data_IF_756980879195
#
_entry.id   IF_756980879195
#
_cell.length_a   1.000
_cell.length_b   1.000
_cell.length_c   1.000
_cell.angle_alpha   90.00
_cell.angle_beta   90.00
_cell.angle_gamma   90.00
#
_symmetry.space_group_name_H-M   'P 1'
#
loop_
_entity.id
_entity.type
_entity.pdbx_description
1 polymer ?
#
# COMPACT_ATOMS: atom_id res chain seq x y z
N UNK A 1 17.14 -23.51 -11.44
CA UNK A 1 16.98 -23.54 -10.32
C UNK A 1 15.71 -23.05 -9.57
N UNK A 2 14.22 -22.96 -9.78
CA UNK A 2 13.03 -22.14 -10.16
C UNK A 2 11.79 -23.09 -9.70
N UNK A 3 11.44 -23.03 -8.24
CA UNK A 3 9.54 -22.56 -8.87
C UNK A 3 9.40 -21.26 -7.45
N UNK A 4 8.90 -20.02 -7.70
CA UNK A 4 8.47 -19.46 -6.75
C UNK A 4 8.65 -18.12 -7.43
N UNK A 5 7.70 -18.01 -8.86
CA UNK A 5 7.43 -17.24 -8.97
C UNK A 5 5.54 -16.85 -8.54
N UNK A 6 5.34 -16.39 -6.72
CA UNK A 6 3.84 -16.67 -7.17
C UNK A 6 3.67 -15.36 -7.65
N UNK A 7 2.77 -15.94 -8.98
CA UNK A 7 2.36 -14.71 -9.71
C UNK A 7 0.74 -14.21 -9.20
N UNK A 8 1.50 -12.83 -8.04
CA UNK A 8 0.45 -12.19 -7.54
C UNK A 8 0.16 -11.42 -8.37
N UNK A 9 -1.33 -10.51 -8.87
CA UNK A 9 -1.65 -10.23 -9.89
C UNK A 9 -1.07 -8.56 -9.46
N UNK A 10 -1.28 -8.31 -8.08
CA UNK A 10 -1.23 -7.43 -7.21
C UNK A 10 -0.28 -7.65 -6.01
N UNK A 11 0.35 -6.66 -5.58
CA UNK A 11 0.96 -6.06 -3.84
C UNK A 11 0.41 -5.33 -3.50
N UNK A 12 0.41 -5.70 -1.99
CA UNK A 12 -0.54 -4.62 -0.64
C UNK A 12 0.51 -4.31 0.31
N UNK A 13 1.10 -2.74 0.86
CA UNK A 13 1.44 -2.91 1.44
C UNK A 13 0.68 -3.37 2.77
N UNK A 14 1.82 -3.57 3.67
CA UNK A 14 1.24 -3.96 5.00
C UNK A 14 0.87 -3.01 6.00
N UNK A 15 1.10 -1.97 5.97
CA UNK A 15 -0.02 -0.77 6.24
C UNK A 15 -1.00 -0.58 6.02
N UNK A 16 -1.57 -1.26 4.95
CA UNK A 16 -3.30 -1.27 4.04
C UNK A 16 -3.98 -2.20 5.06
N UNK A 17 -2.99 -3.40 5.44
CA UNK A 17 -4.17 -4.08 6.06
C UNK A 17 -4.60 -3.70 7.23
N UNK A 18 -3.64 -2.97 8.04
CA UNK A 18 -4.14 -2.09 9.06
C UNK A 18 -5.48 -1.30 9.00
N UNK A 19 -5.08 -1.09 8.10
CA UNK A 19 -6.86 0.55 7.86
C UNK A 19 -7.96 -0.53 6.72
N UNK A 20 -8.12 -1.47 6.25
CA UNK A 20 -8.51 -2.44 5.97
C UNK A 20 -9.38 -3.50 6.99
N UNK A 21 -8.34 -3.74 7.92
CA UNK A 21 -8.90 -4.52 9.13
C UNK A 21 -8.96 -4.08 10.54
N UNK A 22 -8.49 -3.11 10.43
CA UNK A 22 -8.69 -2.07 11.85
C UNK A 22 -10.35 -1.18 12.04
N UNK A 23 -10.73 -1.58 11.09
CA UNK A 23 -12.24 -0.86 10.92
C UNK A 23 -13.16 -1.11 12.18
N UNK A 24 -13.40 0.27 13.09
CA UNK A 24 -14.58 -0.33 14.18
C UNK A 24 -15.69 -0.65 14.26
N UNK A 25 -15.66 -2.00 14.50
CA UNK A 25 -17.32 -2.21 14.29
C UNK A 25 -17.19 -3.29 12.73
N UNK A 26 -16.26 -3.67 12.52
CA UNK A 26 -16.36 -4.40 11.30
C UNK A 26 -17.19 -6.11 11.15
N UNK A 27 -18.01 -6.21 10.53
CA UNK A 27 -19.38 -7.43 10.34
C UNK A 27 -18.20 -8.54 9.62
N UNK A 28 -18.89 -9.74 10.25
CA UNK A 28 -17.75 -10.66 9.87
C UNK A 28 -18.07 -11.23 8.59
N UNK A 29 -18.97 -10.84 7.55
CA UNK A 29 -19.32 -10.67 6.23
C UNK A 29 -18.38 -10.27 5.64
N UNK A 30 -18.13 -8.61 6.00
CA UNK A 30 -17.32 -7.90 5.86
C UNK A 30 -15.53 -8.38 5.37
N UNK A 31 -15.80 -8.67 6.55
CA UNK A 31 -14.28 -9.21 7.14
C UNK A 31 -13.68 -10.18 6.12
N UNK A 32 -14.78 -11.82 5.97
CA UNK A 32 -13.96 -12.62 4.62
C UNK A 32 -14.43 -12.10 3.71
N UNK A 33 -14.94 -11.23 3.36
CA UNK A 33 -15.10 -10.94 1.65
C UNK A 33 -13.70 -10.21 1.66
N UNK A 34 -12.78 -9.16 2.61
CA UNK A 34 -11.82 -8.46 2.68
C UNK A 34 -10.46 -9.45 3.08
N UNK A 35 -10.44 -10.31 3.70
CA UNK A 35 -9.78 -11.44 3.89
C UNK A 35 -9.49 -12.75 2.65
N UNK A 36 -10.38 -12.84 1.99
CA UNK A 36 -10.37 -13.68 0.30
C UNK A 36 -10.16 -12.83 -0.22
N UNK A 37 -10.03 -11.37 -0.37
CA UNK A 37 -9.54 -10.64 -1.56
C UNK A 37 -7.91 -10.25 -1.30
N UNK A 38 -7.44 -10.09 -0.01
CA UNK A 38 -6.32 -10.29 0.17
C UNK A 38 -5.38 -11.65 0.10
N UNK A 39 -5.97 -12.62 0.07
CA UNK A 39 -5.26 -13.97 -0.08
C UNK A 39 -4.49 -13.99 -1.75
N UNK A 40 -5.15 -13.25 -2.40
CA UNK A 40 -4.68 -13.10 -3.86
C UNK A 40 -3.79 -11.68 -4.06
N UNK A 41 -3.34 -11.01 -2.61
CA UNK A 41 -1.88 -9.98 -3.00
C UNK A 41 -0.55 -10.85 -2.07
N UNK A 42 0.07 -10.20 -2.88
CA UNK A 42 1.59 -10.28 -2.05
C UNK A 42 1.57 -9.01 -0.82
N UNK A 43 1.86 -9.71 0.36
CA UNK A 43 2.37 -8.62 1.41
C UNK A 43 3.35 -7.89 1.78
N UNK A 44 3.30 -6.65 1.31
CA UNK A 44 4.82 -5.60 1.70
C UNK A 44 5.11 -5.26 2.81
N UNK A 45 5.72 -5.90 3.59
CA UNK A 45 6.09 -5.71 4.81
C UNK A 45 7.10 -4.49 5.18
N UNK A 46 6.67 -3.74 5.96
CA UNK A 46 7.50 -2.39 6.53
C UNK A 46 8.40 -3.17 7.22
N UNK A 47 9.71 -2.41 6.40
CA UNK A 47 10.95 -2.23 7.09
C UNK A 47 11.82 -0.85 7.49
N UNK A 48 12.94 -0.91 7.66
CA UNK A 48 13.83 -0.04 8.09
C UNK A 48 13.82 1.71 6.93
N UNK A 49 14.06 0.88 6.25
CA UNK A 49 14.30 1.60 4.56
C UNK A 49 12.91 2.06 4.00
N UNK A 50 11.51 1.40 3.97
CA UNK A 50 10.64 2.21 4.01
C UNK A 50 10.31 2.97 5.29
N UNK A 51 11.14 2.94 6.43
CA UNK A 51 10.90 3.91 7.44
C UNK A 51 11.13 5.23 7.17
N UNK A 52 12.89 5.02 6.66
CA UNK A 52 13.93 6.36 5.91
C UNK A 52 12.84 7.09 5.61
N UNK A 53 12.66 6.45 3.84
CA UNK A 53 11.90 7.08 3.06
C UNK A 53 10.27 7.70 3.45
N UNK A 54 9.46 7.15 4.34
CA UNK A 54 8.09 7.30 4.86
C UNK A 54 8.36 9.34 5.53
N UNK A 55 9.57 8.83 6.48
CA UNK A 55 10.01 10.48 7.04
C UNK A 55 10.37 11.61 6.02
N UNK A 56 11.04 10.99 5.01
CA UNK A 56 11.77 12.44 3.99
C UNK A 56 10.21 12.49 3.34
N UNK A 57 9.20 11.80 3.19
CA UNK A 57 7.72 12.43 2.51
C UNK A 57 7.06 13.01 3.32
N UNK A 58 7.53 12.87 4.57
CA UNK A 58 6.32 13.52 5.73
C UNK A 58 6.91 14.86 6.26
N UNK A 59 8.46 15.15 5.83
CA UNK A 59 9.03 16.32 6.13
C UNK A 59 8.98 17.34 4.56
N UNK A 60 8.68 16.67 3.85
CA UNK A 60 8.85 17.27 2.29
C UNK A 60 7.21 17.63 1.56
N UNK A 61 6.43 16.75 1.91
CA UNK A 61 4.75 16.77 1.89
C UNK A 61 3.62 16.74 3.21
N UNK A 62 2.81 17.67 2.99
CA UNK A 62 1.82 17.88 3.88
C UNK A 62 0.79 16.42 3.37
N UNK A 63 1.43 15.26 4.02
CA UNK A 63 0.82 13.49 3.81
C UNK A 63 0.47 12.81 5.27
N UNK A 64 -0.25 12.17 5.45
CA UNK A 64 -0.75 11.66 6.69
C UNK A 64 0.59 10.01 7.00
N UNK A 65 0.57 10.00 7.97
CA UNK A 65 1.23 8.84 8.09
C UNK A 65 0.83 7.66 7.45
N UNK A 66 -0.10 6.94 7.25
CA UNK A 66 -0.30 5.83 6.74
C UNK A 66 -0.15 5.81 5.03
N UNK A 67 -0.32 7.30 5.10
CA UNK A 67 -0.40 7.65 3.06
C UNK A 67 1.35 7.70 2.56
N UNK A 68 2.18 8.29 3.57
CA UNK A 68 3.33 8.58 3.40
C UNK A 68 4.14 7.12 3.52
N UNK A 69 3.83 5.92 4.45
CA UNK A 69 3.99 4.52 4.21
C UNK A 69 4.27 4.07 3.25
N UNK A 70 2.43 3.76 2.62
CA UNK A 70 1.93 3.29 1.26
C UNK A 70 3.34 4.00 -0.23
N UNK A 71 3.20 5.25 0.02
CA UNK A 71 3.69 5.77 -1.19
C UNK A 71 5.18 5.04 -0.81
N UNK A 72 5.51 5.67 0.31
CA UNK A 72 7.30 4.71 0.67
C UNK A 72 7.69 3.40 0.05
N UNK A 73 6.69 2.85 0.42
CA UNK A 73 6.67 0.80 -0.13
C UNK A 73 6.75 1.08 -1.56
N UNK A 74 5.63 1.83 -2.41
CA UNK A 74 5.44 2.10 -3.85
C UNK A 74 7.38 2.32 -4.27
N UNK A 75 7.65 3.33 -3.42
CA UNK A 75 9.23 4.39 -4.30
C UNK A 75 10.27 2.97 -3.82
N UNK A 76 10.15 2.29 -2.60
CA UNK A 76 11.07 1.61 -2.04
C UNK A 76 11.39 0.01 -3.13
N UNK A 77 10.06 -0.18 -3.21
CA UNK A 77 9.93 -1.08 -4.27
C UNK A 77 10.13 -1.16 -5.72
N UNK A 78 9.91 -0.09 -5.78
CA UNK A 78 9.58 0.35 -7.44
C UNK A 78 8.48 0.58 -8.32
N UNK A 79 7.49 0.23 -7.40
CA UNK A 79 6.25 0.15 -8.26
C UNK A 79 5.37 0.80 -7.97
N UNK A 80 4.18 0.81 -9.08
CA UNK A 80 3.24 1.82 -9.41
C UNK A 80 2.29 1.66 -8.71
N UNK A 81 1.66 2.77 -7.74
CA UNK A 81 0.85 2.65 -6.99
C UNK A 81 -0.52 2.95 -7.47
N UNK A 82 -1.43 2.06 -7.64
CA UNK A 82 -3.02 2.18 -7.74
C UNK A 82 -3.60 2.30 -7.00
N UNK A 83 -4.61 3.70 -7.08
CA UNK A 83 -5.13 4.35 -5.46
C UNK A 83 -6.36 5.21 -6.46
N UNK A 84 -7.50 5.35 -5.73
CA UNK A 84 -8.32 6.13 -5.69
C UNK A 84 -8.03 7.76 -5.06
N UNK A 85 -7.00 7.44 -4.64
CA UNK A 85 -6.50 8.72 -3.47
C UNK A 85 -6.08 9.89 -4.65
N UNK A 86 -6.38 10.89 -4.62
CA UNK A 86 -5.87 12.19 -5.79
C UNK A 86 -4.58 12.46 -5.37
N UNK A 87 -4.59 12.86 -3.96
CA UNK A 87 -3.63 13.28 -2.83
C UNK A 87 -2.45 12.99 -3.20
N UNK A 88 -1.91 11.33 -3.66
CA UNK A 88 -0.53 11.02 -3.96
C UNK A 88 -0.17 11.65 -5.61
N UNK A 89 -0.77 12.12 -6.35
CA UNK A 89 -0.51 12.75 -7.83
C UNK A 89 0.32 14.21 -7.12
N UNK A 90 0.48 14.67 -5.90
CA UNK A 90 1.38 15.53 -5.38
C UNK A 90 2.77 15.22 -5.39
N UNK A 91 2.58 13.85 -5.03
CA UNK A 91 4.13 13.50 -4.45
C UNK A 91 5.35 13.04 -5.84
N UNK A 92 6.13 13.83 -6.32
CA UNK A 92 6.88 13.98 -7.03
C UNK A 92 7.99 12.71 -7.64
N UNK A 93 7.95 11.80 -6.40
CA UNK A 93 9.24 10.56 -6.63
C UNK A 93 8.06 9.30 -6.55
N UNK A 94 6.44 9.20 -6.71
CA UNK A 94 5.56 8.04 -6.27
C UNK A 94 5.38 8.16 -8.35
N UNK A 95 5.46 6.85 -8.79
CA UNK A 95 4.48 6.92 -9.71
C UNK A 95 3.16 5.96 -9.69
N UNK A 96 1.88 6.80 -9.61
CA UNK A 96 0.85 6.47 -8.98
C UNK A 96 -0.44 6.27 -10.50
N UNK A 97 -1.18 5.18 -10.81
CA UNK A 97 -2.10 5.55 -11.53
C UNK A 97 -3.51 5.91 -10.62
N UNK A 98 -4.33 6.43 -11.12
CA UNK A 98 -5.45 6.60 -10.61
C UNK A 98 -6.78 6.21 -11.32
N UNK A 99 -7.33 5.05 -11.59
CA UNK A 99 -8.37 4.63 -12.22
C UNK A 99 -9.60 5.99 -11.90
N UNK A 100 -10.42 6.11 -13.05
CA UNK A 100 -11.65 6.59 -13.54
C UNK A 100 -12.05 5.82 -13.44
N UNK A 101 -13.20 5.79 -12.02
CA UNK A 101 -14.33 4.74 -11.58
C UNK A 101 -15.19 5.21 -11.48
#
# INVERSE_FOLDING_TARGET
MEPYIQDYDFSIADISLIELFGVKGIDEHTLQKRKKFIKTCFVLPFNNEIREIAISLKQDYTIKVPDAIIAATAIHYGHILLTADKEFRKIAELSAIIPEI
#
